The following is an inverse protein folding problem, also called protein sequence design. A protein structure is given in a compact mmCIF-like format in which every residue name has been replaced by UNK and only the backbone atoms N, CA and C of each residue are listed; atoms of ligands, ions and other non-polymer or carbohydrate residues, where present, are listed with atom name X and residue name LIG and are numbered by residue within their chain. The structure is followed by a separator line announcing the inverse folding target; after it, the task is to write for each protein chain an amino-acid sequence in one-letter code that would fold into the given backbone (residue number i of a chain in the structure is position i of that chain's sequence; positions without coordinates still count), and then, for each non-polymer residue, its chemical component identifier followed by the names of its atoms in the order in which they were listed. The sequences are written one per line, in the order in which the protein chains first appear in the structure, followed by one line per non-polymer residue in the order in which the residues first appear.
data_IF_098927585974
#
_entry.id   IF_098927585974
#
_cell.length_a   1.000
_cell.length_b   1.000
_cell.length_c   1.000
_cell.angle_alpha   90.00
_cell.angle_beta   90.00
_cell.angle_gamma   90.00
#
_symmetry.space_group_name_H-M   'P 1'
#
loop_
_entity.id
_entity.type
_entity.pdbx_description
1 polymer ?
#
# COMPACT_ATOMS: atom_id res chain seq x y z
N UNK A 1 7.49 8.29 34.45
CA UNK A 1 6.64 7.49 32.82
C UNK A 1 6.48 5.99 32.60
N UNK A 2 7.43 4.63 32.85
CA UNK A 2 7.03 3.47 33.04
C UNK A 2 6.02 3.02 33.84
N UNK A 3 5.82 3.56 35.13
CA UNK A 3 4.90 3.48 36.53
C UNK A 3 3.57 3.68 35.44
N UNK A 4 3.88 5.18 35.13
CA UNK A 4 2.38 5.45 34.74
C UNK A 4 2.11 5.09 33.45
N UNK A 5 2.50 4.51 32.72
CA UNK A 5 2.55 3.34 31.52
C UNK A 5 1.43 2.15 32.09
N UNK A 6 1.95 1.56 32.78
CA UNK A 6 1.78 -0.28 33.29
C UNK A 6 0.06 0.34 33.72
N UNK A 7 -0.34 1.37 34.82
CA UNK A 7 -1.76 1.33 35.00
C UNK A 7 -2.79 1.49 33.59
N UNK A 8 -2.71 2.05 32.48
CA UNK A 8 -3.04 1.55 31.58
C UNK A 8 -3.12 0.39 30.45
N UNK A 9 -2.00 -0.42 30.95
CA UNK A 9 -2.26 -2.10 30.04
C UNK A 9 -3.07 -2.95 30.28
N UNK A 10 -4.38 -3.42 29.53
CA UNK A 10 -5.16 -3.96 30.21
C UNK A 10 -5.55 -5.59 30.04
N UNK A 11 -3.99 -6.04 29.62
CA UNK A 11 -3.72 -7.78 29.42
C UNK A 11 -1.89 -8.14 29.90
N UNK A 12 -1.61 -9.14 29.14
CA UNK A 12 -0.46 -9.79 29.91
C UNK A 12 0.58 -9.22 29.06
N UNK A 13 1.73 -8.57 28.80
CA UNK A 13 2.45 -8.06 27.88
C UNK A 13 3.50 -9.02 27.84
N UNK A 14 3.70 -9.81 26.48
CA UNK A 14 4.48 -10.73 26.25
C UNK A 14 6.19 -9.97 24.90
N UNK A 15 6.99 -9.63 25.71
CA UNK A 15 8.05 -9.36 25.12
C UNK A 15 8.93 -10.97 24.52
N UNK A 16 9.56 -10.70 23.49
CA UNK A 16 10.07 -11.56 23.21
C UNK A 16 11.49 -10.85 22.88
N UNK A 17 12.57 -11.45 23.35
CA UNK A 17 14.37 -11.02 22.97
C UNK A 17 14.96 -12.03 22.43
N UNK A 18 15.39 -11.81 20.48
CA UNK A 18 15.80 -12.43 19.56
C UNK A 18 17.25 -12.26 19.58
N UNK A 19 18.04 -12.99 20.53
CA UNK A 19 19.71 -12.67 20.88
C UNK A 19 19.90 -13.40 19.72
N UNK A 20 21.44 -12.56 18.86
CA UNK A 20 22.13 -13.22 18.15
C UNK A 20 23.80 -13.50 18.41
N UNK A 21 24.91 -13.79 17.28
CA UNK A 21 26.60 -13.21 17.71
C UNK A 21 26.64 -11.97 18.10
N UNK A 22 26.01 -11.43 17.36
CA UNK A 22 26.06 -9.39 17.64
C UNK A 22 26.36 -9.41 19.03
N UNK A 23 27.66 -8.81 19.57
CA UNK A 23 27.66 -8.44 20.84
C UNK A 23 26.62 -7.28 21.78
N UNK A 24 25.90 -6.56 20.82
CA UNK A 24 24.89 -5.50 21.34
C UNK A 24 23.67 -6.34 21.63
N UNK A 25 23.37 -7.93 21.85
CA UNK A 25 22.64 -8.86 21.96
C UNK A 25 22.32 -8.45 23.47
N UNK A 26 23.32 -8.43 24.56
CA UNK A 26 22.83 -8.34 25.85
C UNK A 26 22.08 -7.44 26.13
N UNK A 27 22.51 -6.20 25.55
CA UNK A 27 21.82 -4.97 26.14
C UNK A 27 20.79 -4.87 26.26
N UNK A 28 19.79 -5.42 24.64
CA UNK A 28 18.29 -5.45 24.54
C UNK A 28 18.23 -6.88 25.53
N UNK A 29 18.50 -7.81 26.29
CA UNK A 29 18.41 -8.36 27.07
C UNK A 29 18.19 -8.14 28.05
N UNK A 30 19.08 -6.69 28.92
CA UNK A 30 19.05 -6.07 30.09
C UNK A 30 17.97 -5.26 30.12
N UNK A 31 17.82 -4.47 28.93
CA UNK A 31 16.61 -3.54 28.97
C UNK A 31 15.03 -4.81 29.29
N UNK A 32 14.71 -5.33 28.55
CA UNK A 32 13.77 -5.65 28.59
C UNK A 32 13.74 -6.67 30.07
N UNK A 33 14.32 -7.11 30.71
CA UNK A 33 14.38 -7.56 31.95
C UNK A 33 14.15 -6.49 33.33
N UNK A 34 15.29 -5.47 33.04
CA UNK A 34 14.86 -4.04 33.73
C UNK A 34 13.18 -3.64 33.43
N UNK A 35 12.62 -3.63 32.47
CA UNK A 35 11.09 -3.45 32.37
C UNK A 35 10.26 -4.34 32.98
N UNK A 36 10.76 -5.83 32.86
CA UNK A 36 9.81 -6.81 33.24
C UNK A 36 9.91 -6.50 34.98
N UNK A 37 11.26 -6.55 35.48
CA UNK A 37 11.27 -5.95 36.91
C UNK A 37 10.60 -4.90 37.50
N UNK A 38 10.50 -3.73 36.51
CA UNK A 38 9.37 -2.82 36.40
C UNK A 38 7.99 -3.41 37.21
N UNK A 39 7.52 -3.78 35.88
CA UNK A 39 6.18 -4.07 35.48
C UNK A 39 6.02 -5.69 35.50
N UNK A 40 4.87 -5.87 36.71
CA UNK A 40 4.67 -7.35 37.28
C UNK A 40 3.84 -7.47 35.79
N UNK A 41 3.23 -6.86 35.47
CA UNK A 41 2.72 -7.25 33.86
C UNK A 41 3.29 -8.06 32.96
N UNK A 42 4.76 -7.41 32.52
CA UNK A 42 5.14 -7.77 31.55
C UNK A 42 6.01 -9.21 31.31
N UNK A 43 5.89 -9.79 30.78
CA UNK A 43 7.24 -11.59 30.63
C UNK A 43 7.89 -11.50 29.57
N UNK A 44 8.96 -11.65 29.59
CA UNK A 44 10.23 -11.73 28.78
C UNK A 44 10.57 -13.44 28.26
N UNK A 45 10.88 -13.36 27.01
CA UNK A 45 11.32 -14.60 26.62
C UNK A 45 12.49 -14.02 25.76
N UNK A 46 13.16 -15.05 26.18
CA UNK A 46 14.77 -15.02 25.21
C UNK A 46 14.75 -16.22 24.67
N UNK A 47 15.26 -15.41 23.39
CA UNK A 47 15.14 -16.69 22.00
C UNK A 47 16.41 -16.66 21.41
N UNK A 48 17.57 -17.44 21.20
CA UNK A 48 18.49 -17.13 20.99
C UNK A 48 18.76 -17.75 19.43
N UNK A 49 19.86 -17.07 18.77
CA UNK A 49 19.94 -17.72 17.24
C UNK A 49 21.55 -17.60 16.82
N UNK A 50 21.98 -18.45 16.60
CA UNK A 50 23.87 -18.98 16.59
C UNK A 50 23.96 -18.14 14.94
N UNK A 51 23.73 -16.74 14.33
CA UNK A 51 23.34 -16.38 13.60
C UNK A 51 24.60 -14.90 13.58
N UNK A 52 25.17 -14.47 12.60
CA UNK A 52 25.68 -13.14 12.92
C UNK A 52 24.82 -12.21 12.55
N UNK A 53 23.12 -12.18 12.55
CA UNK A 53 22.18 -10.91 12.53
C UNK A 53 22.12 -9.89 13.38
N UNK A 54 21.32 -9.10 13.09
CA UNK A 54 20.55 -7.85 14.01
C UNK A 54 20.39 -8.75 15.38
N UNK A 55 20.27 -8.35 16.35
CA UNK A 55 19.42 -8.71 17.66
C UNK A 55 18.13 -7.87 17.86
N UNK A 56 17.01 -8.74 18.50
CA UNK A 56 15.98 -7.48 18.23
C UNK A 56 14.91 -7.60 19.16
N UNK A 57 14.18 -6.89 19.53
CA UNK A 57 12.83 -7.35 20.97
C UNK A 57 11.91 -7.62 19.58
N UNK A 58 11.19 -8.39 19.48
CA UNK A 58 9.85 -8.65 18.83
C UNK A 58 8.69 -8.44 19.55
N UNK A 59 7.83 -7.21 19.10
CA UNK A 59 6.18 -7.36 20.08
C UNK A 59 5.06 -7.66 19.19
N UNK A 60 4.42 -8.60 19.85
CA UNK A 60 3.39 -9.31 18.99
C UNK A 60 3.41 -9.92 17.03
N UNK A 61 3.01 -10.17 16.54
CA UNK A 61 3.52 -10.55 15.06
C UNK A 61 4.15 -9.29 14.13
N UNK A 62 3.85 -8.23 14.50
CA UNK A 62 4.19 -7.36 13.56
C UNK A 62 5.08 -6.16 13.80
N UNK A 63 5.87 -6.19 14.90
CA UNK A 63 7.05 -5.05 15.29
C UNK A 63 8.40 -6.01 15.29
N UNK A 64 9.30 -5.36 15.17
CA UNK A 64 10.42 -5.97 15.07
C UNK A 64 11.34 -4.46 15.56
N UNK A 65 11.99 -4.66 16.38
CA UNK A 65 13.35 -4.12 17.28
C UNK A 65 14.83 -3.92 17.54
N UNK A 66 15.08 -3.32 16.29
CA UNK A 66 16.76 -3.50 16.31
C UNK A 66 17.28 -2.37 16.84
N UNK A 67 17.27 -2.52 18.17
CA UNK A 67 17.56 -1.32 19.11
C UNK A 67 17.47 -1.07 20.77
N UNK A 68 17.70 -0.14 21.47
CA UNK A 68 17.21 -0.40 23.18
C UNK A 68 16.36 0.43 23.05
N UNK A 69 15.30 0.76 23.62
CA UNK A 69 13.90 1.91 23.20
C UNK A 69 14.77 2.68 24.48
N UNK A 70 15.29 4.06 24.39
CA UNK A 70 15.18 5.38 25.06
C UNK A 70 14.95 6.71 24.51
N UNK A 71 15.69 7.40 25.17
CA UNK A 71 15.09 8.93 25.07
C UNK A 71 13.09 9.11 24.29
N UNK A 72 13.69 9.34 23.44
CA UNK A 72 12.09 10.06 23.20
C UNK A 72 11.16 8.48 22.61
N UNK A 73 12.06 7.43 21.82
CA UNK A 73 11.43 6.49 21.40
C UNK A 73 10.89 5.49 22.10
N UNK A 74 11.04 6.16 23.37
CA UNK A 74 10.65 4.86 24.69
C UNK A 74 9.29 4.90 25.29
N UNK A 75 8.57 6.31 24.85
CA UNK A 75 7.22 6.22 25.00
C UNK A 75 6.28 5.65 24.58
N UNK A 76 6.71 5.77 22.50
CA UNK A 76 5.73 5.31 21.71
C UNK A 76 5.90 3.72 21.94
N UNK A 77 7.44 3.38 22.27
CA UNK A 77 7.33 1.73 22.73
C UNK A 77 6.74 1.05 23.43
N UNK A 78 6.36 2.10 24.49
CA UNK A 78 5.44 1.89 25.65
C UNK A 78 4.40 1.55 25.26
N UNK A 79 4.03 2.80 24.09
CA UNK A 79 2.39 2.76 23.51
C UNK A 79 2.35 1.33 22.72
N UNK A 80 2.95 0.84 22.01
CA UNK A 80 2.95 -0.68 20.90
C UNK A 80 3.05 -1.26 21.73
N UNK A 81 3.60 -1.57 23.04
CA UNK A 81 3.16 -2.83 24.00
C UNK A 81 2.33 -2.71 24.64
N UNK A 82 1.46 -1.21 25.12
CA UNK A 82 0.10 -1.71 25.22
C UNK A 82 -1.05 -2.11 24.38
N UNK A 83 -0.49 -1.31 22.95
CA UNK A 83 -1.37 -2.20 22.18
C UNK A 83 -1.56 -3.77 21.85
N UNK A 84 -0.20 -4.01 21.87
CA UNK A 84 0.12 -5.71 22.07
C UNK A 84 -0.38 -6.27 22.86
N UNK A 85 -1.13 -5.29 24.02
CA UNK A 85 -1.67 -6.47 25.38
C UNK A 85 -3.40 -6.51 25.52
N UNK A 86 -3.92 -6.01 24.03
CA UNK A 86 -4.97 -5.61 24.06
C UNK A 86 -5.79 -7.19 23.70
N UNK A 87 -6.83 -7.32 23.83
CA UNK A 87 -7.48 -8.66 23.83
C UNK A 87 -8.07 -8.79 22.06
N UNK A 88 -8.86 -7.53 21.66
CA UNK A 88 -9.09 -7.41 20.64
C UNK A 88 -7.96 -6.39 19.58
N UNK A 89 -7.45 -6.58 18.18
CA UNK A 89 -6.72 -5.70 17.52
C UNK A 89 -6.93 -4.28 17.76
N UNK A 90 -5.84 -3.03 17.85
CA UNK A 90 -6.13 -1.74 18.04
C UNK A 90 -6.92 -1.46 16.79
N UNK A 91 -8.12 -0.85 16.68
CA UNK A 91 -8.50 -0.21 15.42
C UNK A 91 -6.76 0.74 14.60
N UNK A 92 -7.44 0.22 13.26
CA UNK A 92 -6.13 1.26 12.54
C UNK A 92 -7.40 3.13 12.78
N UNK A 93 -6.88 4.25 12.38
CA UNK A 93 -6.97 4.98 11.67
C UNK A 93 -8.46 4.69 10.73
N UNK A 94 -9.67 5.28 10.45
CA UNK A 94 -10.36 4.53 9.85
C UNK A 94 -10.42 4.90 8.23
N UNK A 95 -9.39 5.60 8.36
CA UNK A 95 -9.28 6.27 6.74
C UNK A 95 -7.84 5.25 6.25
N UNK A 96 -7.16 4.80 6.96
CA UNK A 96 -6.13 3.75 6.03
C UNK A 96 -6.48 2.04 6.38
N UNK A 97 -7.37 2.11 7.18
CA UNK A 97 -7.89 0.69 7.19
C UNK A 97 -8.34 -0.52 5.76
N UNK A 98 -9.08 0.71 4.68
CA UNK A 98 -9.62 -0.24 3.25
C UNK A 98 -7.80 -0.39 3.27
N UNK A 99 -6.86 0.77 2.89
CA UNK A 99 -5.88 0.02 2.28
C UNK A 99 -4.96 -1.03 3.43
N UNK A 100 -5.03 -1.17 4.44
CA UNK A 100 -4.32 -2.42 5.36
C UNK A 100 -5.29 -3.53 4.31
N UNK A 101 -6.40 -3.85 4.81
CA UNK A 101 -7.38 -4.95 4.53
C UNK A 101 -6.82 -5.09 3.02
N UNK A 102 -6.41 -4.28 2.05
CA UNK A 102 -6.27 -4.75 0.47
C UNK A 102 -5.03 -5.36 0.20
N UNK A 103 -3.97 -5.15 1.34
CA UNK A 103 -2.98 -5.70 1.27
C UNK A 103 -3.07 -7.52 1.10
N UNK A 104 -2.43 -8.07 0.05
CA UNK A 104 -2.66 -9.29 0.09
C UNK A 104 -1.40 -10.53 0.28
N UNK A 105 -0.39 -9.72 0.12
CA UNK A 105 0.99 -10.60 0.65
C UNK A 105 1.67 -9.89 2.06
N UNK A 106 2.39 -10.25 2.96
CA UNK A 106 2.76 -9.81 3.80
C UNK A 106 4.34 -9.10 3.07
N UNK A 107 4.17 -7.28 4.09
CA UNK A 107 4.95 -6.48 3.82
C UNK A 107 5.81 -6.22 4.37
N UNK A 108 7.04 -5.60 4.61
CA UNK A 108 8.01 -4.63 5.53
C UNK A 108 8.69 -3.51 4.85
N UNK A 109 8.05 -3.04 6.20
CA UNK A 109 8.53 -1.49 5.95
C UNK A 109 9.83 -1.18 7.31
N UNK A 110 10.79 -0.80 7.07
CA UNK A 110 12.44 -0.69 7.67
C UNK A 110 12.27 1.10 8.37
N UNK A 111 11.92 1.04 9.09
CA UNK A 111 12.20 2.42 10.02
C UNK A 111 13.39 2.60 10.87
N UNK A 112 14.62 3.70 10.09
CA UNK A 112 16.09 4.13 10.90
C UNK A 112 15.27 5.32 11.29
N UNK A 113 15.61 5.07 13.07
CA UNK A 113 15.43 6.19 13.76
C UNK A 113 16.93 6.39 14.89
N UNK A 114 16.74 7.24 15.86
CA UNK A 114 17.76 7.69 16.71
C UNK A 114 16.95 8.24 18.05
N UNK A 115 17.55 7.64 19.02
CA UNK A 115 17.02 7.85 20.74
C UNK A 115 16.67 9.48 20.84
N UNK A 116 17.11 10.21 20.40
CA UNK A 116 17.57 11.66 20.52
C UNK A 116 16.44 12.47 19.64
N UNK A 117 16.06 11.74 18.60
CA UNK A 117 15.22 12.05 17.46
C UNK A 117 13.54 12.37 18.04
N UNK A 118 13.03 13.83 18.38
CA UNK A 118 11.70 13.92 18.72
C UNK A 118 10.57 13.43 17.19
N UNK A 119 11.07 13.91 15.70
CA UNK A 119 10.62 13.24 15.00
C UNK A 119 9.78 11.90 14.74
N UNK A 120 11.30 10.95 15.03
CA UNK A 120 11.10 9.41 15.28
C UNK A 120 10.03 8.85 15.96
N UNK A 121 9.75 9.70 17.13
CA UNK A 121 8.65 9.43 18.15
C UNK A 121 7.07 9.45 17.82
N UNK A 122 7.33 10.61 16.77
CA UNK A 122 6.02 11.13 16.10
C UNK A 122 5.54 9.96 15.27
N UNK A 123 6.27 9.36 14.42
CA UNK A 123 6.36 8.44 13.08
C UNK A 123 6.30 7.04 13.90
N UNK A 124 7.10 6.65 14.91
CA UNK A 124 6.64 5.59 15.27
C UNK A 124 4.98 5.74 15.74
N UNK A 125 4.66 6.15 16.48
CA UNK A 125 3.13 6.58 17.42
C UNK A 125 2.46 6.74 15.59
N UNK A 126 2.70 7.14 14.71
CA UNK A 126 1.81 7.50 13.43
C UNK A 126 1.60 5.80 13.15
N UNK A 127 2.73 4.96 13.19
CA UNK A 127 2.74 3.27 12.78
C UNK A 127 2.11 2.40 13.92
N UNK A 128 1.68 2.88 15.24
CA UNK A 128 1.91 2.30 16.19
C UNK A 128 1.05 1.02 16.33
N UNK A 129 -0.13 1.46 15.60
CA UNK A 129 -1.31 0.31 15.67
C UNK A 129 -1.33 -0.42 14.15
N UNK A 130 -0.11 0.30 13.31
CA UNK A 130 -1.23 -0.64 11.94
C UNK A 130 -0.60 -2.07 11.96
N UNK A 131 0.28 -2.33 11.98
CA UNK A 131 1.00 -3.67 12.03
C UNK A 131 -0.10 -5.01 13.27
N UNK A 132 -0.84 -4.67 14.30
CA UNK A 132 -1.69 -4.80 14.75
C UNK A 132 -3.09 -4.93 14.15
N UNK A 133 -3.38 -4.06 13.31
CA UNK A 133 -4.62 -3.66 12.50
C UNK A 133 -4.39 -4.83 11.16
N UNK A 134 -3.27 -5.25 11.11
CA UNK A 134 -3.20 -6.09 9.69
C UNK A 134 -1.88 -7.02 9.75
N UNK A 135 -2.36 -8.37 10.02
CA UNK A 135 -0.81 -9.22 10.02
C UNK A 135 0.08 -9.31 8.65
N UNK A 136 -0.55 -8.56 7.93
CA UNK A 136 0.52 -8.67 6.39
C UNK A 136 1.37 -7.02 6.76
N UNK A 137 1.08 -6.40 7.82
CA UNK A 137 2.05 -5.10 7.36
C UNK A 137 3.07 -5.60 8.53
N UNK A 138 4.30 -5.26 8.65
CA UNK A 138 5.39 -5.82 9.82
C UNK A 138 6.04 -4.17 9.19
N UNK A 139 6.70 -4.04 10.92
CA UNK A 139 7.85 -2.47 10.55
C UNK A 139 8.67 -3.20 11.51
N UNK A 140 9.77 -2.89 11.17
CA UNK A 140 11.09 -2.98 11.23
C UNK A 140 11.73 -1.83 12.04
N UNK A 141 12.45 -1.76 12.77
CA UNK A 141 12.80 -0.55 13.57
C UNK A 141 14.12 -0.60 13.79
N UNK A 142 15.00 0.28 13.17
CA UNK A 142 16.52 0.44 13.47
C UNK A 142 17.10 1.71 13.85
N UNK A 143 17.97 1.57 14.86
CA UNK A 143 18.31 2.38 15.82
C UNK A 143 19.96 2.41 14.97
N UNK A 144 19.87 3.79 14.09
CA UNK A 144 21.23 4.07 13.62
C UNK A 144 22.07 4.77 14.37
N UNK A 145 22.00 4.85 15.39
CA UNK A 145 23.23 5.44 16.61
C UNK A 145 23.36 4.07 17.36
N UNK A 146 23.00 2.87 17.42
CA UNK A 146 23.18 1.68 17.42
C UNK A 146 24.29 1.08 16.71
N UNK A 147 23.29 0.92 15.60
CA UNK A 147 23.82 0.15 14.30
C UNK A 147 24.14 0.93 13.36
N UNK A 148 25.46 1.79 13.43
CA UNK A 148 25.80 2.57 11.96
C UNK A 148 26.05 2.39 10.92
N UNK A 149 26.41 0.91 10.66
CA UNK A 149 26.92 0.28 9.83
C UNK A 149 25.65 -0.26 8.76
N UNK A 150 24.51 -0.46 9.37
CA UNK A 150 23.16 -0.52 8.59
C UNK A 150 23.06 0.74 8.16
N UNK A 151 23.05 1.91 8.29
CA UNK A 151 22.30 3.23 8.48
C UNK A 151 23.47 3.49 7.60
N UNK A 152 25.17 2.95 7.22
CA UNK A 152 25.91 3.54 6.19
C UNK A 152 25.60 2.90 4.92
N UNK A 153 25.12 1.38 5.31
CA UNK A 153 25.41 0.78 4.36
C UNK A 153 23.75 1.25 3.08
N UNK A 154 23.31 1.31 3.70
CA UNK A 154 21.85 2.31 2.66
C UNK A 154 21.93 3.79 2.88
N UNK A 155 23.09 4.32 2.87
CA UNK A 155 23.33 5.70 3.06
C UNK A 155 22.46 6.98 3.62
N UNK A 156 21.99 6.10 4.44
CA UNK A 156 20.73 6.81 5.20
C UNK A 156 21.36 8.01 6.30
N UNK A 157 21.44 9.49 5.51
CA UNK A 157 22.23 10.61 6.24
C UNK A 157 21.34 11.49 6.90
N UNK A 158 20.22 10.82 7.32
CA UNK A 158 18.81 11.56 8.49
C UNK A 158 18.06 10.59 8.83
N UNK A 159 17.19 10.98 10.38
CA UNK A 159 16.43 10.65 10.32
C UNK A 159 15.15 11.14 10.89
N UNK A 160 13.98 10.59 10.53
CA UNK A 160 13.96 8.94 10.44
C UNK A 160 13.54 9.55 8.96
N UNK A 161 14.09 7.82 8.76
CA UNK A 161 13.85 7.30 7.04
C UNK A 161 13.54 6.29 7.07
N UNK A 162 12.07 6.03 6.79
CA UNK A 162 11.22 4.73 6.20
C UNK A 162 11.85 4.38 4.77
N UNK A 163 11.51 3.14 4.67
CA UNK A 163 12.18 2.39 3.50
C UNK A 163 10.56 1.28 3.20
N UNK A 164 10.63 1.12 1.92
CA UNK A 164 10.56 -0.09 1.35
C UNK A 164 10.46 -0.97 0.41
N UNK A 165 11.22 -2.00 0.56
CA UNK A 165 12.38 -2.30 -0.64
C UNK A 165 13.40 -1.64 -0.45
N UNK A 166 14.33 -1.35 -2.02
CA UNK A 166 15.47 -1.09 -2.22
C UNK A 166 14.50 0.27 -3.26
N UNK A 167 13.87 0.66 -3.27
CA UNK A 167 13.41 1.53 -4.32
C UNK A 167 12.47 2.82 -3.59
N UNK A 168 12.15 2.35 -2.14
CA UNK A 168 11.23 3.93 -2.15
C UNK A 168 11.67 3.99 -0.55
N UNK A 169 11.35 5.50 -0.41
CA UNK A 169 12.47 5.98 1.41
C UNK A 169 11.79 7.36 1.20
N UNK A 170 11.10 7.72 2.21
CA UNK A 170 10.71 8.94 3.17
C UNK A 170 11.63 9.20 4.00
N UNK A 171 12.07 10.65 3.78
CA UNK A 171 12.88 11.10 4.92
C UNK A 171 11.97 12.16 5.87
N UNK A 172 12.18 12.59 7.03
CA UNK A 172 11.47 13.72 7.88
C UNK A 172 10.29 13.35 7.87
N UNK A 173 9.07 14.19 7.14
CA UNK A 173 7.79 14.07 7.76
C UNK A 173 7.13 12.87 6.66
N UNK A 174 6.89 11.93 7.37
CA UNK A 174 6.50 10.74 6.66
C UNK A 174 4.78 10.73 6.91
N UNK A 175 4.32 11.02 5.40
CA UNK A 175 3.10 10.43 5.49
C UNK A 175 2.11 9.12 5.76
N UNK A 176 2.06 8.11 6.97
CA UNK A 176 1.76 7.00 6.73
C UNK A 176 0.61 6.77 5.52
N UNK A 177 -0.78 7.29 4.58
CA UNK A 177 -1.35 7.39 4.09
C UNK A 177 -0.62 7.22 2.56
N UNK A 178 0.05 8.11 2.54
CA UNK A 178 0.87 7.79 1.39
C UNK A 178 1.64 6.68 1.37
N UNK A 179 3.20 6.14 2.44
CA UNK A 179 3.24 4.57 2.30
C UNK A 179 2.55 3.85 2.31
N UNK A 180 1.42 3.86 2.80
CA UNK A 180 0.36 2.54 2.36
C UNK A 180 -0.45 2.22 0.89
N UNK A 181 -0.31 3.45 0.45
CA UNK A 181 -1.19 3.72 -1.03
C UNK A 181 0.31 2.76 -2.23
N UNK A 182 1.85 3.55 -1.66
CA UNK A 182 2.80 2.68 -2.55
C UNK A 182 2.43 1.39 -2.22
N UNK A 183 2.74 0.97 -0.83
CA UNK A 183 2.88 -0.26 -0.53
C UNK A 183 2.08 -1.51 -0.98
N UNK A 184 0.85 -0.98 -1.25
CA UNK A 184 -0.16 -1.77 -1.55
C UNK A 184 -0.60 -1.86 -3.27
N UNK A 185 0.05 -0.82 -4.04
CA UNK A 185 0.16 -1.03 -4.91
C UNK A 185 1.70 -1.31 -5.87
N UNK A 186 2.30 -1.77 -4.99
CA UNK A 186 3.90 -2.97 -5.09
C UNK A 186 2.92 -4.11 -5.04
N UNK A 187 2.33 -4.54 -3.96
CA UNK A 187 1.82 -5.64 -3.83
C UNK A 187 0.65 -6.34 -4.95
N UNK A 188 0.22 -5.32 -6.00
CA UNK A 188 0.14 -5.88 -7.15
C UNK A 188 0.12 -5.84 -8.41
N UNK A 189 1.80 -5.22 -8.10
CA UNK A 189 2.60 -5.00 -9.40
C UNK A 189 2.02 -4.23 -10.25
N UNK A 190 1.21 -3.15 -9.56
CA UNK A 190 1.14 -1.73 -10.27
C UNK A 190 1.66 -0.85 -10.50
N UNK A 191 1.88 -0.06 -11.62
CA UNK A 191 2.61 1.18 -12.03
C UNK A 191 1.75 2.11 -11.60
N UNK A 192 2.41 3.35 -11.17
CA UNK A 192 1.49 4.29 -10.98
C UNK A 192 1.12 4.93 -12.08
N UNK A 193 -0.30 5.33 -12.15
CA UNK A 193 -0.49 6.68 -12.75
C UNK A 193 0.31 7.66 -13.80
N UNK A 194 1.39 8.28 -13.26
CA UNK A 194 2.69 8.96 -13.95
C UNK A 194 3.74 7.82 -14.44
N UNK A 195 3.90 6.92 -14.33
CA UNK A 195 4.62 6.06 -14.77
C UNK A 195 4.19 4.90 -15.91
N UNK A 196 2.58 4.46 -16.06
CA UNK A 196 1.64 4.15 -17.00
C UNK A 196 2.03 5.29 -18.32
N UNK A 197 1.70 6.58 -17.68
CA UNK A 197 1.40 7.85 -18.71
C UNK A 197 3.22 8.08 -19.41
N UNK A 198 4.15 7.82 -18.73
CA UNK A 198 5.47 8.27 -19.47
C UNK A 198 5.30 6.87 -20.21
N UNK A 199 5.04 5.71 -19.88
CA UNK A 199 5.49 4.63 -21.26
C UNK A 199 4.31 4.94 -22.51
N UNK A 200 3.08 5.15 -21.87
CA UNK A 200 2.25 5.40 -22.71
C UNK A 200 2.77 6.69 -23.84
N UNK A 201 3.29 7.24 -23.60
CA UNK A 201 3.89 8.59 -24.53
C UNK A 201 5.20 8.17 -24.76
N UNK A 202 5.79 7.18 -24.51
CA UNK A 202 6.78 6.46 -25.31
C UNK A 202 6.48 5.68 -26.26
N UNK A 203 5.06 5.29 -26.40
CA UNK A 203 4.49 4.35 -27.71
C UNK A 203 4.64 2.77 -27.12
N UNK A 204 4.53 2.45 -25.36
CA UNK A 204 4.92 1.28 -24.93
C UNK A 204 3.67 0.89 -24.53
N UNK A 205 2.16 0.78 -25.13
CA UNK A 205 0.74 0.74 -24.97
C UNK A 205 1.18 -0.84 -24.78
N UNK A 206 1.32 -1.63 -25.81
CA UNK A 206 1.54 -3.39 -25.73
C UNK A 206 1.99 -3.71 -24.64
N UNK A 207 3.47 -3.02 -24.05
CA UNK A 207 3.68 -3.64 -22.71
C UNK A 207 3.11 -3.01 -21.34
N UNK A 208 2.40 -2.24 -21.44
CA UNK A 208 1.40 -1.76 -20.42
C UNK A 208 0.28 -3.04 -20.40
N UNK A 209 -0.06 -2.69 -21.24
CA UNK A 209 -1.25 -4.43 -21.26
C UNK A 209 -0.68 -5.66 -20.85
N UNK A 210 0.79 -6.21 -21.77
CA UNK A 210 1.29 -7.17 -21.23
C UNK A 210 1.55 -6.85 -19.13
N UNK A 211 1.91 -6.15 -18.68
CA UNK A 211 2.11 -6.06 -17.46
C UNK A 211 1.03 -6.14 -16.42
N UNK A 212 -0.25 -5.97 -17.40
CA UNK A 212 -1.55 -5.64 -16.96
C UNK A 212 -2.03 -6.68 -16.72
N UNK A 213 -2.15 -7.40 -18.00
CA UNK A 213 -2.70 -9.00 -18.19
C UNK A 213 -1.98 -9.79 -17.44
N UNK A 214 -0.81 -9.45 -16.49
CA UNK A 214 0.12 -10.54 -15.61
C UNK A 214 -0.64 -10.34 -14.26
N UNK A 215 -1.12 -8.92 -14.33
CA UNK A 215 -1.52 -9.08 -12.72
C UNK A 215 -2.63 -9.96 -12.22
N UNK A 216 -2.72 -10.07 -11.05
CA UNK A 216 -3.76 -11.12 -10.63
C UNK A 216 -5.44 -9.92 -10.36
N UNK A 217 -5.06 -8.49 -10.35
CA UNK A 217 -5.66 -7.41 -9.83
C UNK A 217 -5.99 -6.11 -11.07
N UNK A 218 -7.14 -6.01 -11.02
CA UNK A 218 -7.20 -4.68 -12.35
C UNK A 218 -6.47 -3.56 -11.56
N UNK A 219 -5.57 -3.01 -12.05
CA UNK A 219 -5.11 -1.72 -12.10
C UNK A 219 -5.80 -0.29 -11.84
N UNK A 220 -5.49 0.01 -10.41
CA UNK A 220 -6.79 1.19 -9.75
C UNK A 220 -6.95 2.64 -10.73
N UNK A 221 -5.43 2.59 -11.02
CA UNK A 221 -5.13 4.10 -11.62
C UNK A 221 -5.24 3.82 -13.05
N UNK A 222 -5.93 2.90 -13.61
CA UNK A 222 -6.21 3.34 -15.25
C UNK A 222 -7.50 3.74 -15.54
N UNK A 223 -8.41 3.55 -14.71
CA UNK A 223 -9.75 4.44 -15.71
C UNK A 223 -9.27 5.83 -15.30
N UNK A 224 -8.00 6.60 -14.42
CA UNK A 224 -7.65 7.68 -14.64
C UNK A 224 -6.58 7.98 -15.92
N UNK A 225 -5.93 7.03 -15.99
CA UNK A 225 -5.31 7.38 -17.14
C UNK A 225 -6.29 7.12 -18.63
N UNK A 226 -6.70 6.36 -18.83
CA UNK A 226 -8.19 6.86 -19.68
C UNK A 226 -8.74 8.02 -20.31
N UNK A 227 -9.13 8.47 -18.46
CA UNK A 227 -9.52 10.13 -18.64
C UNK A 227 -8.92 11.16 -18.95
N UNK A 228 -7.36 10.45 -18.98
CA UNK A 228 -6.48 11.77 -18.58
C UNK A 228 -6.63 12.97 -20.05
N UNK A 229 -6.70 14.33 -19.43
CA UNK A 229 -6.90 15.47 -20.35
C UNK A 229 -5.91 15.36 -21.37
N UNK A 230 -5.02 14.92 -22.02
CA UNK A 230 -3.82 14.83 -22.88
C UNK A 230 -4.99 13.53 -23.93
N UNK A 231 -4.98 13.76 -24.79
CA UNK A 231 -5.49 12.96 -26.08
C UNK A 231 -4.70 11.86 -26.33
N UNK A 232 -3.25 12.04 -26.26
CA UNK A 232 -2.22 10.83 -26.92
C UNK A 232 -2.09 10.02 -25.80
N UNK A 233 -1.99 10.22 -24.29
CA UNK A 233 -2.55 9.46 -23.26
C UNK A 233 -3.25 8.64 -23.68
N UNK A 234 -4.55 9.20 -23.62
CA UNK A 234 -5.59 8.41 -23.83
C UNK A 234 -5.70 7.55 -24.77
N UNK A 235 -5.52 8.04 -25.99
CA UNK A 235 -5.37 6.72 -26.96
C UNK A 235 -4.34 5.65 -26.86
N UNK A 236 -3.43 5.72 -26.50
CA UNK A 236 -2.58 4.47 -25.27
C UNK A 236 -3.21 4.28 -24.57
N UNK A 237 -4.02 4.50 -23.57
CA UNK A 237 -4.86 4.02 -22.91
C UNK A 237 -6.04 3.13 -23.64
N UNK A 238 -6.38 3.61 -24.74
CA UNK A 238 -7.40 2.77 -25.27
C UNK A 238 -7.18 1.36 -26.02
N UNK A 239 -5.66 1.78 -26.32
CA UNK A 239 -4.75 0.80 -27.44
C UNK A 239 -4.16 -0.41 -26.19
N UNK A 240 -4.04 -0.05 -25.01
CA UNK A 240 -4.18 -0.95 -23.61
C UNK A 240 -5.30 -1.97 -23.93
N UNK A 241 -6.22 -1.12 -23.48
CA UNK A 241 -8.20 -1.67 -23.35
C UNK A 241 -8.09 -2.47 -24.26
N UNK A 242 -7.80 -2.41 -25.69
CA UNK A 242 -8.14 -3.18 -26.93
C UNK A 242 -7.31 -4.66 -26.79
N UNK A 243 -6.07 -4.38 -26.29
CA UNK A 243 -4.98 -5.99 -25.85
C UNK A 243 -6.04 -6.64 -24.72
N UNK A 244 -5.99 -5.88 -23.80
CA UNK A 244 -6.27 -6.48 -22.92
C UNK A 244 -8.01 -7.10 -23.42
N UNK A 245 -9.06 -6.51 -24.07
CA UNK A 245 -10.24 -6.98 -24.15
C UNK A 245 -10.16 -8.71 -25.07
N UNK A 246 -8.61 -8.27 -26.49
CA UNK A 246 -8.86 -9.47 -26.76
C UNK A 246 -7.98 -10.46 -25.64
N UNK A 247 -6.92 -10.52 -24.61
CA UNK A 247 -6.43 -11.28 -24.29
C UNK A 247 -6.89 -11.78 -23.17
N UNK A 248 -7.42 -10.59 -22.73
CA UNK A 248 -8.39 -10.58 -21.05
C UNK A 248 -9.16 -10.24 -20.79
N UNK A 249 -10.61 -10.24 -21.69
CA UNK A 249 -11.92 -10.12 -21.26
C UNK A 249 -12.29 -9.80 -20.25
N UNK A 250 -12.40 -10.77 -19.20
CA UNK A 250 -13.09 -10.41 -17.54
C UNK A 250 -12.50 -8.97 -17.31
N UNK A 251 -11.25 -8.73 -17.04
CA UNK A 251 -10.24 -8.20 -16.70
C UNK A 251 -10.59 -6.59 -17.53
N UNK A 252 -10.30 -6.41 -19.01
CA UNK A 252 -11.26 -5.44 -19.47
C UNK A 252 -12.27 -4.95 -19.37
N UNK A 253 -13.48 -5.81 -19.05
CA UNK A 253 -14.48 -5.44 -18.47
C UNK A 253 -14.43 -4.44 -17.38
N UNK A 254 -13.79 -5.12 -16.28
CA UNK A 254 -13.65 -4.86 -14.90
C UNK A 254 -13.52 -3.07 -15.10
N UNK A 255 -13.03 -2.52 -15.95
CA UNK A 255 -12.72 -1.63 -15.99
C UNK A 255 -14.12 -0.61 -16.67
N UNK A 256 -15.58 -0.85 -17.03
CA UNK A 256 -15.91 -0.21 -17.67
C UNK A 256 -16.68 0.48 -16.64
N UNK A 257 -17.35 -0.20 -15.63
CA UNK A 257 -18.30 0.57 -14.51
C UNK A 257 -17.49 1.52 -14.04
N UNK A 258 -15.96 1.64 -13.63
CA UNK A 258 -15.58 2.66 -12.99
C UNK A 258 -15.43 3.92 -14.15
N UNK A 259 -14.99 3.56 -15.36
CA UNK A 259 -14.85 4.20 -16.68
C UNK A 259 -16.21 5.50 -16.72
N UNK A 260 -17.75 4.21 -16.88
CA UNK A 260 -18.81 5.09 -16.65
C UNK A 260 -19.19 5.85 -15.60
N UNK A 261 -18.81 5.81 -14.36
CA UNK A 261 -19.01 6.60 -13.37
C UNK A 261 -18.57 7.86 -13.34
N UNK A 262 -17.83 8.06 -14.83
CA UNK A 262 -17.37 9.51 -15.05
C UNK A 262 -17.58 10.01 -16.19
N UNK A 263 -18.63 9.15 -16.48
CA UNK A 263 -19.26 9.87 -17.63
C UNK A 263 -20.39 11.29 -17.84
N UNK A 264 -20.56 11.51 -16.64
CA UNK A 264 -21.45 12.83 -16.53
C UNK A 264 -20.56 14.15 -16.10
N UNK A 265 -19.25 13.88 -15.57
CA UNK A 265 -18.45 14.96 -15.10
C UNK A 265 -17.41 15.33 -16.46
N UNK A 266 -17.31 13.95 -17.57
CA UNK A 266 -16.46 14.23 -18.26
C UNK A 266 -16.62 15.07 -19.69
N UNK A 267 -15.51 15.40 -20.02
CA UNK A 267 -15.62 16.67 -21.45
C UNK A 267 -16.05 15.47 -22.74
N UNK A 268 -16.62 16.08 -23.95
CA UNK A 268 -17.05 15.49 -24.92
C UNK A 268 -16.16 14.33 -25.46
N UNK A 269 -14.77 14.77 -25.44
CA UNK A 269 -14.01 13.86 -25.99
C UNK A 269 -13.68 12.69 -25.22
N UNK A 270 -13.62 13.00 -23.95
CA UNK A 270 -13.53 11.61 -22.60
C UNK A 270 -14.60 11.11 -22.80
N UNK A 271 -15.96 11.36 -23.22
CA UNK A 271 -17.67 11.06 -23.05
C UNK A 271 -17.25 10.12 -24.30
N UNK A 272 -16.49 10.52 -25.78
CA UNK A 272 -16.42 9.80 -26.78
C UNK A 272 -15.47 8.59 -26.44
N UNK A 273 -13.93 8.33 -25.88
CA UNK A 273 -13.40 7.39 -25.50
C UNK A 273 -14.06 6.51 -24.29
N UNK A 274 -14.76 6.60 -23.38
CA UNK A 274 -15.18 5.65 -22.72
C UNK A 274 -16.45 5.08 -23.65
N UNK A 275 -17.19 5.62 -24.30
CA UNK A 275 -18.08 5.23 -25.17
C UNK A 275 -17.49 4.15 -25.87
N UNK A 276 -16.38 4.00 -26.54
CA UNK A 276 -15.46 3.48 -27.61
C UNK A 276 -14.85 2.00 -26.65
N UNK A 277 -14.60 2.24 -25.39
CA UNK A 277 -14.38 1.59 -24.44
C UNK A 277 -15.12 -0.15 -24.17
N UNK A 278 -16.50 0.83 -23.52
CA UNK A 278 -17.64 0.05 -23.63
C UNK A 278 -18.40 -0.74 -24.94
N UNK A 279 -18.19 0.11 -26.30
CA UNK A 279 -17.77 -0.95 -27.27
C UNK A 279 -16.72 -2.12 -27.61
N UNK A 280 -15.53 -1.89 -27.06
CA UNK A 280 -14.07 -2.90 -26.83
C UNK A 280 -14.57 -3.78 -26.35
N UNK A 281 -14.82 -3.91 -25.15
CA UNK A 281 -14.72 -4.68 -23.13
C UNK A 281 -15.95 -5.09 -22.94
N UNK A 282 -17.30 -4.09 -23.26
CA UNK A 282 -18.69 -4.38 -23.04
C UNK A 282 -19.58 -6.30 -23.13
N UNK A 283 -20.46 -6.35 -22.66
CA UNK A 283 -21.32 -6.95 -23.49
C UNK A 283 -22.88 -6.60 -23.54
N UNK A 284 -23.78 -7.31 -24.04
CA UNK A 284 -25.19 -7.20 -24.40
C UNK A 284 -25.51 -6.42 -23.22
N UNK A 285 -25.62 -6.51 -21.67
CA UNK A 285 -26.16 -5.68 -21.17
C UNK A 285 -25.99 -4.56 -20.74
N UNK A 286 -24.72 -3.94 -21.60
CA UNK A 286 -24.51 -2.38 -22.25
C UNK A 286 -25.65 -1.71 -23.10
N UNK A 287 -26.13 -2.38 -23.90
CA UNK A 287 -26.45 -1.93 -24.90
C UNK A 287 -28.22 -1.07 -24.06
N UNK A 288 -28.21 -1.26 -23.15
CA UNK A 288 -29.59 -1.27 -22.72
C UNK A 288 -29.31 0.11 -21.70
N UNK A 289 -27.99 0.39 -21.37
CA UNK A 289 -27.50 1.69 -20.86
C UNK A 289 -26.86 2.44 -21.79
N UNK A 290 -26.68 2.17 -23.08
CA UNK A 290 -26.46 3.22 -23.75
C UNK A 290 -27.73 3.60 -24.67
N UNK A 291 -28.58 3.43 -24.75
CA UNK A 291 -29.59 3.73 -25.22
C UNK A 291 -30.62 4.78 -24.33
N UNK A 292 -30.48 4.16 -23.35
CA UNK A 292 -30.98 5.09 -21.93
C UNK A 292 -30.44 6.87 -22.14
N UNK A 293 -28.78 6.14 -21.99
CA UNK A 293 -28.23 7.24 -21.58
C UNK A 293 -28.16 8.45 -23.30
N UNK A 294 -28.43 7.61 -24.50
CA UNK A 294 -28.86 8.56 -25.60
C UNK A 294 -30.08 9.00 -25.59
N UNK A 295 -31.46 8.44 -24.96
CA UNK A 295 -32.66 9.54 -24.71
C UNK A 295 -32.83 10.11 -23.82
N UNK A 296 -31.75 10.37 -22.11
CA UNK A 296 -32.14 11.07 -21.29
C UNK A 296 -30.88 12.00 -21.88
N UNK A 297 -29.61 12.16 -22.20
CA UNK A 297 -29.00 13.38 -22.51
C UNK A 297 -29.04 14.13 -24.33
N UNK A 298 -29.23 13.51 -25.15
CA UNK A 298 -29.65 14.01 -26.26
C UNK A 298 -27.75 14.37 -26.74
N UNK A 299 -27.10 13.92 -27.14
CA UNK A 299 -26.13 14.19 -27.07
C UNK A 299 -25.78 14.90 -28.70
N UNK A 300 -24.56 15.78 -29.44
CA UNK A 300 -24.17 16.15 -30.28
C UNK A 300 -24.03 14.22 -31.06
N UNK A 301 -24.36 14.68 -32.33
CA UNK A 301 -24.23 13.66 -33.76
C UNK A 301 -23.18 12.68 -33.48
N UNK A 302 -21.72 13.31 -33.34
CA UNK A 302 -20.29 12.78 -33.17
C UNK A 302 -20.68 11.64 -31.99
N UNK A 303 -20.43 12.05 -30.92
CA UNK A 303 -20.92 10.86 -29.80
C UNK A 303 -21.92 10.44 -29.74
N UNK A 304 -23.18 10.36 -30.41
CA UNK A 304 -24.78 9.90 -30.80
C UNK A 304 -24.13 8.47 -31.41
N UNK A 305 -23.00 8.83 -32.46
CA UNK A 305 -22.72 7.95 -33.49
C UNK A 305 -22.07 6.90 -32.38
N UNK A 306 -20.65 7.06 -32.23
CA UNK A 306 -19.89 6.34 -31.22
C UNK A 306 -20.61 5.59 -30.15
N UNK A 307 -21.36 6.31 -29.72
CA UNK A 307 -22.65 5.05 -28.91
C UNK A 307 -23.28 3.95 -29.40
N UNK A 308 -23.46 4.70 -31.07
CA UNK A 308 -24.20 3.44 -31.94
C UNK A 308 -23.57 2.31 -32.46
N UNK A 309 -22.27 2.61 -32.95
CA UNK A 309 -21.20 1.71 -32.58
C UNK A 309 -20.90 1.02 -31.92
N UNK A 310 -20.65 1.57 -30.74
CA UNK A 310 -20.65 0.54 -29.87
C UNK A 310 -21.62 -0.37 -29.29
N UNK A 311 -22.96 -0.34 -29.46
CA UNK A 311 -24.00 -0.73 -29.71
C UNK A 311 -24.06 -2.31 -30.47
N UNK A 312 -23.43 -1.45 -32.23
CA UNK A 312 -23.25 -2.74 -33.00
C UNK A 312 -22.83 -3.59 -32.84
N UNK A 313 -21.26 -3.44 -32.02
CA UNK A 313 -20.14 -4.31 -31.63
C UNK A 313 -20.94 -4.63 -30.79
N UNK A 314 -21.19 -4.49 -29.59
CA UNK A 314 -21.68 -5.43 -28.64
C UNK A 314 -22.96 -6.28 -29.07
N UNK A 315 -23.66 -6.34 -29.90
CA UNK A 315 -25.34 -7.01 -30.93
C UNK A 315 -24.08 -8.07 -31.41
N UNK A 316 -22.79 -7.84 -32.20
CA UNK A 316 -22.34 -8.31 -32.60
C UNK A 316 -21.53 -9.58 -32.20
N UNK A 317 -21.54 -9.87 -30.97
CA UNK A 317 -20.73 -10.87 -29.88
C UNK A 317 -20.98 -12.16 -29.82
N UNK A 318 -21.76 -12.35 -30.90
CA UNK A 318 -23.29 -14.05 -30.47
C UNK A 318 -22.69 -14.44 -32.11
N UNK A 319 -21.54 -15.00 -32.55
CA UNK A 319 -21.27 -16.21 -33.29
C UNK A 319 -20.08 -17.28 -33.11
N UNK A 320 -20.54 -17.69 -32.26
CA UNK A 320 -20.46 -19.16 -32.63
C UNK A 320 -20.61 -19.77 -31.04
N UNK A 321 -21.48 -21.19 -31.05
CA UNK A 321 -21.93 -21.87 -29.36
C UNK A 321 -20.44 -22.10 -29.13
#
# INVERSE_FOLDING_TARGET
MVRAWSAHVTGPVRLTVETTLNERSPDLVDFARELARMVPGVTVEVSERELPDLPAILVGSGWIFHGVPAGAELRPFLEILALSAQKTPPAAPPDLLPLLESLESPRELTLYITPQCPHCAHTLFDLAPLPFASPRLIVRVIDAALFPEEARSLEIRAVPTLLYGDDFRWTGRVKIREVLEVVCRQDRGELSAAATIRLLKEGKAQEVARLMGRSEHAWKDFPHVLTHPEWSVRLGALVVLEDLAEAHPDLARSYLLPLWERMETASESVQGDILYAVGLAGDRSWIRVLERWLEEHAPGPDLADVAREAMEKLGSVNRDP
#
